data_IF_931719050036
#
_entry.id   IF_931719050036
#
_cell.length_a   1.000
_cell.length_b   1.000
_cell.length_c   1.000
_cell.angle_alpha   90.00
_cell.angle_beta   90.00
_cell.angle_gamma   90.00
#
_symmetry.space_group_name_H-M   'P 1'
#
loop_
_entity.id
_entity.type
_entity.pdbx_description
1 polymer ?
#
# COMPACT_ATOMS: atom_id res chain seq x y z
N UNK A 1 -8.29 -5.23 -17.05
CA UNK A 1 -7.81 -4.16 -15.70
C UNK A 1 -9.39 -3.49 -15.97
N UNK A 2 -9.79 -3.33 -14.56
CA UNK A 2 -11.48 -3.00 -14.12
C UNK A 2 -10.47 -1.62 -13.22
N UNK A 3 -11.43 -0.52 -13.37
CA UNK A 3 -11.62 0.42 -12.99
C UNK A 3 -12.71 0.32 -11.73
N UNK A 4 -11.90 1.22 -10.31
CA UNK A 4 -12.84 1.32 -8.89
C UNK A 4 -12.90 2.85 -9.11
N UNK A 5 -14.10 3.05 -8.47
CA UNK A 5 -14.11 4.73 -8.33
C UNK A 5 -15.04 4.69 -6.73
N UNK A 6 -14.73 5.93 -6.14
CA UNK A 6 -15.10 6.56 -5.04
C UNK A 6 -16.71 7.30 -5.31
N UNK A 7 -17.34 7.14 -5.27
CA UNK A 7 -18.91 7.90 -5.41
C UNK A 7 -19.40 8.60 -4.62
N UNK A 8 -19.99 9.72 -4.00
CA UNK A 8 -20.49 10.07 -3.60
C UNK A 8 -22.07 9.68 -3.53
N UNK A 9 -22.96 8.50 -2.64
CA UNK A 9 -23.91 8.10 -3.22
C UNK A 9 -25.05 9.42 -3.08
N UNK A 10 -25.01 10.44 -2.16
CA UNK A 10 -26.15 11.24 -2.24
C UNK A 10 -26.45 11.84 -3.56
N UNK A 11 -24.75 12.39 -4.35
CA UNK A 11 -25.32 12.97 -5.88
C UNK A 11 -24.91 12.18 -6.64
N UNK A 12 -24.68 11.13 -6.98
CA UNK A 12 -24.11 9.85 -8.08
C UNK A 12 -22.70 10.77 -8.36
N UNK A 13 -21.69 11.28 -7.56
CA UNK A 13 -20.96 11.53 -8.05
C UNK A 13 -19.50 10.55 -7.94
N UNK A 14 -18.67 10.73 -9.14
CA UNK A 14 -17.25 10.23 -8.99
C UNK A 14 -16.59 11.34 -8.08
N UNK A 15 -16.13 10.87 -6.91
CA UNK A 15 -15.10 11.60 -6.17
C UNK A 15 -13.57 11.49 -6.15
N UNK A 16 -13.83 10.18 -6.56
CA UNK A 16 -11.79 9.69 -6.90
C UNK A 16 -12.11 8.29 -7.79
N UNK A 17 -10.74 7.30 -8.75
CA UNK A 17 -10.94 6.36 -9.09
C UNK A 17 -9.24 6.05 -8.78
N UNK A 18 -9.49 5.01 -9.12
CA UNK A 18 -7.92 4.41 -9.10
C UNK A 18 -8.71 2.20 -9.28
N UNK A 19 -7.75 1.55 -10.01
CA UNK A 19 -7.24 0.54 -10.52
C UNK A 19 -7.08 -0.55 -8.64
N UNK A 20 -6.63 0.35 -7.77
CA UNK A 20 -5.81 -0.43 -6.30
C UNK A 20 -7.42 -0.04 -5.59
N UNK A 21 -8.24 -0.86 -4.96
CA UNK A 21 -9.44 -1.11 -4.05
C UNK A 21 -8.52 -0.54 -3.10
N UNK A 22 -7.20 -0.72 -2.01
CA UNK A 22 -6.88 -0.06 -1.07
C UNK A 22 -6.73 1.07 -1.04
N UNK A 23 -6.14 1.43 -2.35
CA UNK A 23 -6.12 3.40 -2.68
C UNK A 23 -7.45 3.96 -1.88
N UNK A 24 -8.44 3.33 -2.95
CA UNK A 24 -10.02 4.32 -2.74
C UNK A 24 -10.19 4.14 -1.00
N UNK A 25 -10.21 2.89 -0.66
CA UNK A 25 -10.26 2.51 0.92
C UNK A 25 -9.61 3.56 1.73
N UNK A 26 -8.08 3.55 1.66
CA UNK A 26 -7.82 4.61 2.47
C UNK A 26 -8.08 6.21 2.34
N UNK A 27 -8.39 6.50 1.29
CA UNK A 27 -9.57 7.96 0.79
C UNK A 27 -10.56 7.85 1.04
N UNK A 28 -11.20 6.90 2.07
CA UNK A 28 -12.68 7.04 1.76
C UNK A 28 -12.74 7.48 2.97
N UNK A 29 -13.36 8.99 3.50
CA UNK A 29 -13.45 9.91 4.36
C UNK A 29 -15.17 10.62 4.86
N UNK A 30 -16.10 9.38 4.43
CA UNK A 30 -17.39 9.79 4.81
C UNK A 30 -18.61 8.71 4.51
N UNK A 31 -19.87 8.59 5.53
CA UNK A 31 -20.55 8.35 5.50
C UNK A 31 -21.43 7.70 4.27
N UNK A 32 -20.77 8.74 3.34
CA UNK A 32 -22.05 8.91 1.96
C UNK A 32 -20.75 8.72 0.65
N UNK A 33 -20.02 7.86 1.17
CA UNK A 33 -19.13 7.41 -0.11
C UNK A 33 -19.21 5.81 0.29
N UNK A 34 -19.16 5.75 -1.43
CA UNK A 34 -19.24 4.17 -1.68
C UNK A 34 -18.07 3.77 -2.58
N UNK A 35 -17.50 2.91 -2.94
CA UNK A 35 -16.84 2.73 -3.77
C UNK A 35 -17.22 1.61 -4.78
N UNK A 36 -17.57 2.12 -6.04
CA UNK A 36 -17.94 1.01 -7.13
C UNK A 36 -17.03 0.53 -8.19
N UNK A 37 -17.78 -0.71 -8.38
CA UNK A 37 -16.33 -1.02 -9.39
C UNK A 37 -17.23 -0.82 -11.39
N UNK A 38 -16.53 -0.27 -11.59
CA UNK A 38 -16.72 0.88 -13.04
C UNK A 38 -16.63 -0.51 -14.27
N UNK A 39 -17.69 -0.81 -15.10
CA UNK A 39 -17.79 -1.21 -16.06
C UNK A 39 -17.69 -1.19 -17.18
N UNK A 40 -17.18 -1.68 -18.58
CA UNK A 40 -17.46 -0.99 -20.06
C UNK A 40 -16.94 0.55 -19.99
N UNK A 41 -15.39 0.75 -19.14
CA UNK A 41 -14.68 2.39 -19.87
C UNK A 41 -14.22 2.16 -20.93
N UNK A 42 -14.28 2.73 -21.91
CA UNK A 42 -13.77 2.57 -23.31
C UNK A 42 -12.71 3.37 -23.54
N UNK A 43 -12.13 3.37 -24.37
CA UNK A 43 -10.24 3.86 -23.86
C UNK A 43 -10.14 5.49 -23.86
N UNK A 44 -11.50 6.32 -24.63
CA UNK A 44 -11.55 7.60 -24.72
C UNK A 44 -12.19 7.97 -23.06
N UNK A 45 -12.67 7.44 -22.17
CA UNK A 45 -12.97 7.60 -21.32
C UNK A 45 -11.53 7.17 -19.96
N UNK A 46 -11.04 6.25 -20.00
CA UNK A 46 -10.25 5.64 -19.77
C UNK A 46 -8.86 7.07 -19.73
N UNK A 47 -8.54 7.20 -21.02
CA UNK A 47 -7.82 8.12 -21.07
C UNK A 47 -8.44 9.83 -20.42
N UNK A 48 -9.90 10.02 -20.53
CA UNK A 48 -9.96 10.94 -19.25
C UNK A 48 -9.45 11.43 -17.80
N UNK A 49 -10.29 10.05 -17.41
CA UNK A 49 -9.87 9.83 -16.15
C UNK A 49 -8.22 9.94 -15.73
N UNK A 50 -7.31 9.50 -16.69
CA UNK A 50 -5.70 9.32 -16.44
C UNK A 50 -5.79 11.11 -16.65
N UNK A 51 -6.15 12.01 -17.39
CA UNK A 51 -5.83 12.97 -17.79
C UNK A 51 -6.62 14.06 -16.57
N UNK A 52 -7.32 13.61 -15.57
CA UNK A 52 -7.66 14.11 -14.07
C UNK A 52 -9.10 15.05 -14.85
N UNK A 53 -9.26 14.85 -16.14
CA UNK A 53 -10.39 15.49 -16.23
C UNK A 53 -11.82 14.68 -15.67
N UNK A 54 -12.82 15.68 -14.72
CA UNK A 54 -13.49 15.12 -14.12
C UNK A 54 -14.99 15.92 -14.24
N UNK A 55 -16.03 15.59 -15.17
CA UNK A 55 -16.97 15.92 -15.60
C UNK A 55 -17.78 15.09 -16.24
N UNK A 56 -17.93 13.89 -15.20
CA UNK A 56 -18.59 12.64 -15.26
C UNK A 56 -19.44 12.78 -13.67
N UNK A 57 -20.53 12.33 -14.21
CA UNK A 57 -21.59 12.13 -13.07
C UNK A 57 -21.97 10.12 -13.33
N UNK A 58 -22.03 9.79 -12.34
CA UNK A 58 -22.07 8.13 -12.17
C UNK A 58 -23.21 8.44 -12.17
N UNK A 59 -24.31 7.44 -12.88
CA UNK A 59 -25.11 6.79 -12.92
C UNK A 59 -25.36 5.42 -12.64
N UNK A 60 -26.37 5.31 -10.97
CA UNK A 60 -26.43 4.20 -10.53
C UNK A 60 -27.66 3.45 -11.58
N UNK A 61 -27.74 2.71 -12.06
CA UNK A 61 -28.80 1.81 -12.86
C UNK A 61 -28.70 0.47 -12.09
N UNK A 62 -28.86 0.38 -10.49
CA UNK A 62 -28.67 -0.51 -10.02
C UNK A 62 -27.10 -1.26 -9.63
N UNK A 63 -27.29 -2.63 -9.20
CA UNK A 63 -25.92 -3.39 -9.32
C UNK A 63 -25.13 -3.27 -9.86
N UNK A 64 -25.58 -3.57 -11.46
CA UNK A 64 -24.86 -3.98 -12.19
C UNK A 64 -23.94 -2.98 -13.60
N UNK A 65 -25.00 -1.54 -13.43
CA UNK A 65 -24.69 -1.13 -15.00
C UNK A 65 -24.09 0.29 -14.27
N UNK A 66 -23.18 0.62 -14.16
CA UNK A 66 -22.51 2.24 -14.00
C UNK A 66 -22.15 3.06 -15.46
N UNK A 67 -23.06 4.17 -15.45
CA UNK A 67 -23.19 4.52 -17.01
C UNK A 67 -22.27 6.03 -16.20
N UNK A 68 -21.08 6.83 -17.31
CA UNK A 68 -20.55 7.68 -16.95
C UNK A 68 -21.15 9.06 -17.99
N UNK A 69 -21.81 9.51 -17.17
CA UNK A 69 -22.51 10.93 -17.85
C UNK A 69 -21.69 12.22 -17.81
N UNK A 70 -21.29 13.01 -18.94
CA UNK A 70 -20.72 14.53 -18.76
C UNK A 70 -21.26 15.22 -18.50
N UNK A 71 -21.20 15.72 -16.99
CA UNK A 71 -21.46 17.20 -16.49
C UNK A 71 -20.76 18.02 -16.25
N UNK A 72 -21.34 19.61 -16.44
CA UNK A 72 -20.77 20.92 -15.95
C UNK A 72 -20.71 20.69 -14.59
N UNK A 73 -19.79 20.49 -13.94
CA UNK A 73 -20.02 20.13 -12.39
C UNK A 73 -20.10 21.90 -12.14
N UNK A 74 -20.66 21.94 -10.94
CA UNK A 74 -20.74 23.18 -9.99
C UNK A 74 -18.90 23.26 -9.40
N UNK A 75 -18.49 24.46 -9.11
CA UNK A 75 -17.26 24.72 -8.94
C UNK A 75 -16.60 24.05 -7.69
N UNK A 76 -17.47 24.44 -6.32
CA UNK A 76 -17.06 23.59 -5.39
C UNK A 76 -16.91 21.80 -5.38
N UNK A 77 -17.91 21.30 -5.87
CA UNK A 77 -17.86 19.73 -6.61
C UNK A 77 -16.59 19.45 -7.05
N UNK A 78 -15.90 20.35 -8.29
CA UNK A 78 -15.06 20.03 -8.73
C UNK A 78 -13.12 20.23 -7.82
N UNK A 79 -13.30 21.44 -6.90
CA UNK A 79 -12.57 21.55 -6.10
C UNK A 79 -12.37 20.37 -4.78
N UNK A 80 -13.78 19.71 -4.55
CA UNK A 80 -13.82 18.66 -3.90
C UNK A 80 -12.86 17.06 -4.22
N UNK A 81 -13.76 17.42 -5.53
CA UNK A 81 -12.92 16.27 -6.76
C UNK A 81 -11.92 15.85 -6.67
N UNK A 82 -10.89 17.37 -7.22
CA UNK A 82 -9.60 17.38 -7.40
C UNK A 82 -8.68 17.13 -6.07
N UNK A 83 -9.66 17.45 -4.88
CA UNK A 83 -8.55 17.47 -3.61
C UNK A 83 -8.83 15.60 -3.47
N UNK A 84 -9.55 15.03 -3.01
CA UNK A 84 -9.89 13.60 -3.36
C UNK A 84 -8.96 12.97 -4.40
N UNK A 85 -9.11 13.04 -5.51
CA UNK A 85 -8.05 12.56 -6.62
C UNK A 85 -6.77 12.71 -6.59
N UNK A 86 -6.18 13.80 -5.72
CA UNK A 86 -4.86 14.25 -5.38
C UNK A 86 -4.54 13.30 -4.42
N UNK A 87 -5.06 12.87 -3.26
CA UNK A 87 -5.52 12.15 -2.02
C UNK A 87 -5.30 10.24 -2.64
N UNK A 88 -6.24 10.36 -3.59
CA UNK A 88 -6.22 8.82 -4.34
C UNK A 88 -4.71 8.50 -5.30
N UNK A 89 -4.34 9.84 -5.69
CA UNK A 89 -2.99 10.05 -6.53
C UNK A 89 -1.55 9.48 -5.23
N UNK A 90 -1.93 10.20 -4.44
CA UNK A 90 -0.28 10.39 -3.62
C UNK A 90 -0.67 8.62 -2.78
N UNK A 91 -1.82 8.47 -2.16
CA UNK A 91 -1.88 6.64 -1.60
C UNK A 91 -1.16 5.67 -2.47
N UNK A 92 -1.74 5.78 -4.26
CA UNK A 92 -1.31 5.24 -5.15
C UNK A 92 0.04 5.29 -4.87
N UNK A 93 0.96 6.18 -5.03
CA UNK A 93 2.29 6.27 -5.00
C UNK A 93 2.85 6.16 -3.81
N UNK A 94 2.74 5.72 -3.00
CA UNK A 94 3.20 5.57 -1.30
C UNK A 94 2.92 4.28 -1.49
N UNK A 95 1.68 3.58 -2.11
CA UNK A 95 1.77 2.03 -1.86
C UNK A 95 2.72 1.61 -2.99
N UNK A 96 3.08 2.31 -4.08
CA UNK A 96 3.83 1.86 -4.40
C UNK A 96 5.14 1.38 -4.34
N UNK A 97 5.57 2.69 -3.92
CA UNK A 97 7.35 3.11 -3.30
C UNK A 97 7.42 1.78 -2.01
N UNK A 98 6.32 1.54 -0.94
CA UNK A 98 6.74 0.77 -0.37
C UNK A 98 6.10 -0.65 -0.50
N UNK A 99 5.59 -0.78 -1.90
CA UNK A 99 5.34 -2.38 -2.32
C UNK A 99 6.83 -2.81 -2.63
N UNK A 100 7.33 -2.22 -3.23
CA UNK A 100 9.08 -2.08 -3.95
C UNK A 100 9.47 -2.77 -2.68
N UNK A 101 9.66 -1.64 -1.49
CA UNK A 101 10.01 -2.16 -0.20
C UNK A 101 9.96 -3.19 0.27
N UNK A 102 8.41 -3.92 0.46
CA UNK A 102 7.83 -5.47 0.86
C UNK A 102 8.59 -6.59 -0.05
N UNK A 103 8.29 -6.43 -1.22
CA UNK A 103 8.97 -7.26 -2.25
C UNK A 103 9.89 -8.33 -1.66
N UNK A 104 10.71 -7.47 -1.44
CA UNK A 104 12.40 -8.27 -0.92
C UNK A 104 12.20 -8.90 0.24
N UNK A 105 10.87 -9.15 1.30
CA UNK A 105 10.32 -10.10 2.11
C UNK A 105 9.42 -10.49 1.92
N UNK A 106 9.07 -10.84 0.34
CA UNK A 106 7.89 -11.72 0.05
C UNK A 106 8.54 -13.38 0.01
N UNK A 107 8.16 -14.18 0.57
CA UNK A 107 8.56 -15.64 0.36
C UNK A 107 8.22 -16.11 -1.49
N UNK A 108 9.25 -17.08 -1.97
CA UNK A 108 9.16 -17.68 -3.12
C UNK A 108 8.03 -18.72 -3.04
N UNK A 109 7.90 -19.06 -1.73
CA UNK A 109 6.80 -20.17 -1.47
C UNK A 109 6.84 -20.24 0.23
N UNK A 110 5.50 -20.71 -0.03
CA UNK A 110 4.84 -20.26 1.57
C UNK A 110 5.60 -20.99 2.57
N UNK A 111 6.03 -22.05 2.55
CA UNK A 111 6.89 -23.25 3.38
C UNK A 111 8.11 -22.23 3.86
N UNK A 112 8.92 -21.21 3.12
CA UNK A 112 9.69 -20.71 3.33
C UNK A 112 9.51 -19.93 4.46
N UNK A 113 7.94 -19.16 4.42
CA UNK A 113 8.41 -18.34 5.71
C UNK A 113 8.09 -19.44 7.19
N UNK A 114 7.37 -20.28 7.42
CA UNK A 114 7.35 -20.96 8.49
C UNK A 114 8.96 -21.85 8.78
N UNK A 115 9.80 -22.03 7.40
CA UNK A 115 10.69 -22.72 8.01
C UNK A 115 11.98 -21.34 8.61
N UNK A 116 12.07 -20.12 8.23
CA UNK A 116 12.57 -19.05 8.56
C UNK A 116 12.16 -18.39 10.38
N UNK A 117 10.90 -18.82 10.17
CA UNK A 117 10.06 -18.57 12.17
C UNK A 117 11.01 -20.03 12.50
N UNK A 118 10.75 -21.21 12.40
CA UNK A 118 11.24 -21.82 13.11
C UNK A 118 13.30 -21.89 13.09
N UNK A 119 13.76 -21.85 12.24
CA UNK A 119 15.11 -21.52 12.40
C UNK A 119 15.25 -20.57 13.62
N UNK A 120 14.41 -19.12 13.52
CA UNK A 120 14.96 -18.12 14.50
C UNK A 120 14.79 -18.73 15.78
N UNK A 121 13.69 -19.35 16.26
CA UNK A 121 13.37 -19.92 17.33
C UNK A 121 14.30 -21.03 18.06
N UNK A 122 14.68 -21.91 16.59
CA UNK A 122 15.93 -22.56 17.45
C UNK A 122 17.27 -21.49 17.60
N UNK A 123 17.27 -20.89 16.31
CA UNK A 123 18.43 -20.10 17.65
C UNK A 123 18.51 -20.03 18.41
N UNK A 124 17.23 -19.10 18.64
CA UNK A 124 17.03 -18.28 20.37
C UNK A 124 17.61 -19.86 21.30
N UNK A 125 16.92 -21.02 21.20
CA UNK A 125 17.06 -22.08 22.17
C UNK A 125 18.57 -22.04 21.97
N UNK A 126 19.46 -22.11 21.11
CA UNK A 126 20.85 -22.37 21.12
C UNK A 126 21.53 -20.75 21.99
N UNK A 127 21.08 -19.88 21.70
CA UNK A 127 21.51 -18.52 22.41
C UNK A 127 21.24 -18.37 24.02
N UNK A 128 20.31 -19.04 24.29
CA UNK A 128 19.71 -19.38 25.57
C UNK A 128 20.69 -20.50 26.48
N UNK A 129 21.28 -21.44 25.66
CA UNK A 129 21.57 -22.47 26.11
C UNK A 129 20.72 -23.45 26.28
N UNK A 130 19.44 -23.51 25.51
CA UNK A 130 18.19 -24.81 25.43
C UNK A 130 18.40 -25.44 24.20
N UNK A 131 19.96 -26.26 24.50
CA UNK A 131 19.59 -27.57 22.64
C UNK A 131 18.58 -28.38 22.96
N UNK A 132 17.19 -28.20 23.13
CA UNK A 132 15.96 -28.53 22.60
C UNK A 132 15.87 -27.80 21.48
N UNK A 133 15.29 -28.77 20.34
CA UNK A 133 15.53 -28.69 18.83
C UNK A 133 16.09 -27.84 18.39
N UNK A 134 17.48 -27.95 17.92
CA UNK A 134 18.09 -27.65 17.41
C UNK A 134 18.57 -27.50 15.67
N UNK A 135 18.11 -28.60 15.59
CA UNK A 135 18.31 -29.14 13.75
C UNK A 135 18.30 -28.20 12.93
N UNK A 136 17.67 -27.42 12.36
CA UNK A 136 18.21 -26.69 11.36
C UNK A 136 19.08 -25.40 11.67
N UNK A 137 19.83 -24.88 12.87
CA UNK A 137 20.75 -24.21 13.15
C UNK A 137 21.83 -25.70 13.04
N UNK A 138 21.92 -26.55 13.21
CA UNK A 138 23.10 -27.12 12.84
C UNK A 138 22.85 -27.51 11.71
N UNK A 139 22.29 -27.65 10.48
CA UNK A 139 22.47 -27.78 9.31
C UNK A 139 22.72 -27.15 8.60
N UNK A 140 22.10 -25.52 9.06
CA UNK A 140 22.64 -24.53 8.72
C UNK A 140 25.06 -23.95 9.05
N UNK A 141 25.06 -24.28 10.16
CA UNK A 141 26.32 -24.44 10.76
C UNK A 141 27.45 -25.17 9.74
N UNK A 142 26.53 -26.49 9.62
CA UNK A 142 27.59 -27.58 8.93
C UNK A 142 27.95 -26.86 7.64
N UNK A 143 26.77 -26.69 6.77
CA UNK A 143 26.71 -25.92 5.70
C UNK A 143 27.30 -24.77 5.09
N UNK A 144 27.45 -24.08 6.31
CA UNK A 144 28.34 -23.07 6.09
C UNK A 144 29.62 -23.12 6.72
N UNK A 145 30.38 -23.58 7.38
CA UNK A 145 31.31 -24.11 8.08
C UNK A 145 31.23 -22.79 9.68
N UNK A 146 30.51 -23.19 10.05
CA UNK A 146 30.62 -22.22 11.31
C UNK A 146 30.15 -23.12 12.65
N UNK A 147 30.45 -22.54 13.80
CA UNK A 147 30.11 -23.24 15.12
C UNK A 147 29.01 -22.04 15.28
N UNK A 148 28.13 -23.43 15.90
CA UNK A 148 26.61 -23.32 16.38
C UNK A 148 26.19 -22.13 16.77
N UNK A 149 27.13 -21.70 17.61
CA UNK A 149 26.90 -20.25 18.21
C UNK A 149 26.97 -19.14 17.35
N UNK A 150 27.83 -19.17 16.40
CA UNK A 150 27.87 -17.93 15.69
C UNK A 150 27.00 -18.14 14.76
N UNK A 151 26.61 -19.27 14.23
CA UNK A 151 25.12 -19.83 13.00
C UNK A 151 24.02 -18.84 14.05
N UNK A 152 23.83 -19.41 14.99
CA UNK A 152 22.19 -19.23 15.82
C UNK A 152 22.35 -17.83 15.60
N UNK A 153 23.69 -16.69 15.98
CA UNK A 153 23.95 -15.42 16.36
C UNK A 153 23.38 -14.50 14.97
N UNK A 154 23.37 -15.43 13.65
CA UNK A 154 23.49 -15.04 12.45
C UNK A 154 22.57 -14.89 12.15
N UNK A 155 21.78 -16.01 12.47
CA UNK A 155 20.06 -16.52 12.39
C UNK A 155 19.22 -15.08 12.66
N UNK A 156 19.65 -15.40 14.15
CA UNK A 156 18.72 -14.23 14.95
C UNK A 156 18.89 -12.79 14.51
N UNK A 157 19.94 -12.06 13.90
CA UNK A 157 20.39 -11.05 13.59
C UNK A 157 19.90 -10.66 11.86
N UNK A 158 19.89 -11.53 11.25
CA UNK A 158 18.71 -11.50 10.12
C UNK A 158 18.04 -11.99 10.03
N UNK A 159 17.14 -12.15 11.48
CA UNK A 159 15.63 -12.55 11.11
C UNK A 159 14.86 -10.51 11.75
N UNK A 160 16.11 -10.58 12.80
CA UNK A 160 15.50 -9.08 13.65
C UNK A 160 15.91 -8.04 13.19
N UNK A 161 16.79 -8.11 11.74
CA UNK A 161 17.17 -7.16 10.76
C UNK A 161 15.78 -6.46 10.24
N UNK A 162 15.11 -7.88 9.56
CA UNK A 162 14.03 -8.24 9.04
C UNK A 162 12.69 -7.27 9.24
N UNK A 163 12.53 -7.99 10.75
CA UNK A 163 11.14 -7.29 11.49
C UNK A 163 11.52 -5.85 11.53
N UNK A 164 12.63 -5.12 12.09
CA UNK A 164 12.92 -3.58 12.30
C UNK A 164 12.68 -3.00 10.78
N UNK A 165 13.23 -3.63 10.03
CA UNK A 165 12.75 -2.99 8.46
C UNK A 165 11.54 -3.00 8.26
N UNK A 166 10.61 -4.00 8.19
CA UNK A 166 9.28 -4.73 7.98
C UNK A 166 8.53 -3.28 8.97
N UNK A 167 8.73 -3.39 10.52
CA UNK A 167 8.05 -2.23 11.20
C UNK A 167 8.43 -1.01 10.53
N UNK A 168 9.44 -0.13 10.27
CA UNK A 168 10.20 1.12 9.66
C UNK A 168 9.10 1.04 8.74
N UNK A 169 8.83 0.35 7.53
CA UNK A 169 8.01 0.19 6.49
C UNK A 169 6.50 0.74 7.26
N UNK A 170 5.97 -0.74 7.79
CA UNK A 170 4.33 -0.02 8.49
C UNK A 170 4.55 1.50 9.14
N UNK A 171 5.43 2.18 10.01
CA UNK A 171 5.42 3.39 10.26
C UNK A 171 5.17 4.52 9.08
N UNK A 172 6.08 4.34 8.12
CA UNK A 172 5.98 5.25 6.93
C UNK A 172 5.09 5.08 6.51
N UNK A 173 4.26 3.62 6.16
CA UNK A 173 2.98 3.71 5.86
C UNK A 173 1.74 4.56 6.79
N UNK A 174 1.81 4.12 8.10
CA UNK A 174 0.57 5.14 8.79
C UNK A 174 1.07 6.37 8.46
N UNK A 175 2.10 6.96 9.11
CA UNK A 175 2.80 8.52 8.76
C UNK A 175 2.44 8.95 7.76
N UNK A 176 2.72 8.94 6.28
CA UNK A 176 1.83 9.30 5.32
C UNK A 176 0.48 9.19 5.21
N UNK A 177 0.01 8.09 5.50
CA UNK A 177 -1.61 7.96 4.90
C UNK A 177 -2.16 8.93 5.78
N UNK A 178 -1.62 9.16 7.32
CA UNK A 178 -2.13 10.67 7.68
C UNK A 178 -1.92 11.55 7.56
N UNK A 179 -0.87 11.76 7.21
CA UNK A 179 -0.47 13.58 6.27
C UNK A 179 -1.58 13.52 5.03
N UNK A 180 -1.40 12.59 4.17
CA UNK A 180 -2.10 12.22 3.06
C UNK A 180 -4.05 12.62 3.07
N UNK A 181 -4.29 12.01 4.40
CA UNK A 181 -5.45 12.31 5.00
C UNK A 181 -6.15 13.73 5.49
N UNK A 182 -5.46 14.25 6.42
CA UNK A 182 -4.74 15.90 6.57
C UNK A 182 -4.88 16.29 5.54
N UNK A 183 -4.65 16.51 4.40
CA UNK A 183 -4.20 17.36 3.39
C UNK A 183 -5.23 17.94 2.71
N UNK A 184 -5.61 19.27 2.57
CA UNK A 184 -6.79 19.99 2.31
C UNK A 184 -6.91 20.66 0.86
N UNK A 185 -5.57 21.07 0.57
CA UNK A 185 -5.33 21.74 0.03
C UNK A 185 -4.18 21.37 -1.03
N UNK A 186 -3.78 22.17 -2.47
CA UNK A 186 -2.55 21.39 -3.28
C UNK A 186 -1.10 21.60 -2.97
N UNK A 187 -0.74 22.71 -1.70
CA UNK A 187 0.09 23.34 -0.82
C UNK A 187 1.07 22.08 0.19
N UNK A 188 -0.36 21.82 0.86
CA UNK A 188 -0.26 20.83 1.55
C UNK A 188 -0.14 19.31 1.10
N UNK A 189 -0.86 19.08 0.14
CA UNK A 189 -0.92 17.93 -1.21
C UNK A 189 0.89 17.84 -1.63
N UNK A 190 1.66 19.28 -1.88
CA UNK A 190 2.90 19.07 -2.53
C UNK A 190 3.72 18.81 -1.03
N UNK A 191 3.48 19.59 -0.28
CA UNK A 191 4.38 19.18 1.09
C UNK A 191 4.61 18.03 1.61
N UNK A 192 3.28 17.46 1.37
CA UNK A 192 3.68 16.10 1.59
C UNK A 192 4.30 14.52 0.51
N UNK A 193 4.21 15.09 -0.44
CA UNK A 193 5.16 14.23 -2.19
C UNK A 193 6.72 15.25 -1.53
N UNK A 194 7.20 16.06 -1.46
CA UNK A 194 8.15 16.95 -0.89
C UNK A 194 8.76 15.18 0.45
N UNK A 195 8.29 15.91 1.15
CA UNK A 195 8.37 14.83 2.50
C UNK A 195 8.83 13.26 2.27
N UNK A 196 7.99 12.87 1.18
CA UNK A 196 7.92 11.07 0.64
C UNK A 196 9.33 10.97 -0.23
N UNK A 197 9.66 12.47 -0.78
CA UNK A 197 10.68 12.27 -1.73
C UNK A 197 12.34 12.50 -0.94
N UNK A 198 11.99 13.50 -0.11
CA UNK A 198 13.23 13.45 1.06
C UNK A 198 13.42 12.49 1.94
N UNK A 199 11.94 11.52 2.28
CA UNK A 199 11.99 10.18 3.01
C UNK A 199 13.48 9.27 2.42
N UNK A 200 15.10 9.13 2.77
CA UNK A 200 15.85 8.12 2.86
C UNK A 200 15.41 7.06 2.60
N UNK A 201 14.64 6.34 3.02
CA UNK A 201 14.10 4.98 3.18
C UNK A 201 13.37 4.67 2.17
N UNK A 202 11.82 5.75 2.05
CA UNK A 202 11.26 5.23 0.98
C UNK A 202 11.98 5.49 -0.91
N UNK A 203 13.49 6.24 -0.96
CA UNK A 203 13.90 6.85 -1.91
C UNK A 203 14.70 5.86 -2.38
N UNK A 204 15.35 4.90 -1.33
CA UNK A 204 16.42 3.59 -1.55
C UNK A 204 15.12 2.20 -2.14
N UNK A 205 14.35 2.53 -1.94
CA UNK A 205 12.96 1.94 -2.73
C UNK A 205 12.71 1.57 -3.79
N UNK A 206 12.86 2.96 -4.47
CA UNK A 206 12.43 3.45 -6.20
C UNK A 206 13.68 2.31 -6.50
#
# INVERSE_FOLDING_TARGET
>A
MHWLALACTAENEVLAWSTDLSVLESACLGEFQAICRIYGVGDLHANQLRQGNMDFKLKFDGPRNTEFLAHRKPMESTILSHQLQARVSLMSELQQRLSHGFKRFEYRYTWQHEAYELKYQQALNVINGTLLDTGLVQDYAEETNLDLATAASLIANKYQNRVQTIRKLERLRIRFQNMIRAANNKEEFATVRSRMDEDSFLSMMM
#
